data_IF_189262743611
#
_entry.id   IF_189262743611
#
_cell.length_a   1.000
_cell.length_b   1.000
_cell.length_c   1.000
_cell.angle_alpha   90.00
_cell.angle_beta   90.00
_cell.angle_gamma   90.00
#
_symmetry.space_group_name_H-M   'P 1'
#
loop_
_entity.id
_entity.type
_entity.pdbx_description
1 polymer ?
#
# COMPACT_ATOMS: atom_id res chain seq x y z
N UNK A 1 0.03 -17.41 -7.49
CA UNK A 1 0.27 -16.28 -6.64
C UNK A 1 0.71 -15.05 -7.13
N UNK A 2 1.80 -14.37 -7.70
CA UNK A 2 1.99 -13.24 -7.81
C UNK A 2 1.19 -12.72 -9.20
N UNK A 3 0.23 -13.11 -10.36
CA UNK A 3 -0.54 -13.01 -11.15
C UNK A 3 -1.90 -12.33 -10.09
N UNK A 4 -2.15 -13.20 -9.35
CA UNK A 4 -3.20 -13.24 -8.39
C UNK A 4 -3.16 -11.82 -7.95
N UNK A 5 -2.26 -11.37 -6.53
CA UNK A 5 -1.68 -10.29 -5.83
C UNK A 5 -1.96 -8.65 -7.66
N UNK A 6 -0.98 -9.20 -8.40
CA UNK A 6 -1.25 -8.22 -9.34
C UNK A 6 -2.61 -7.61 -10.13
N UNK A 7 -3.18 -8.68 -10.37
CA UNK A 7 -4.95 -8.50 -10.45
C UNK A 7 -5.63 -7.91 -8.84
N UNK A 8 -5.60 -8.32 -8.15
CA UNK A 8 -5.83 -7.60 -6.16
C UNK A 8 -5.14 -6.23 -6.71
N UNK A 9 -4.02 -6.10 -6.89
CA UNK A 9 -3.92 -4.55 -6.85
C UNK A 9 -4.56 -3.72 -7.85
N UNK A 10 -4.50 -4.26 -9.09
CA UNK A 10 -5.53 -3.48 -10.73
C UNK A 10 -6.81 -3.37 -9.60
N UNK A 11 -7.89 -4.19 -9.08
CA UNK A 11 -8.80 -4.18 -8.24
C UNK A 11 -8.68 -2.93 -7.27
N UNK A 12 -7.81 -3.07 -6.68
CA UNK A 12 -7.47 -1.81 -5.60
C UNK A 12 -7.56 -0.42 -6.33
N UNK A 13 -6.58 -0.24 -7.64
CA UNK A 13 -6.65 0.76 -7.90
C UNK A 13 -8.06 1.40 -8.90
N UNK A 14 -8.40 0.71 -9.45
CA UNK A 14 -9.62 0.88 -10.04
C UNK A 14 -10.40 1.68 -9.48
N UNK A 15 -11.17 0.63 -8.00
CA UNK A 15 -11.95 1.06 -6.58
C UNK A 15 -11.22 2.40 -6.18
N UNK A 16 -10.09 2.63 -5.95
CA UNK A 16 -9.25 4.26 -5.13
C UNK A 16 -9.92 5.25 -6.36
N UNK A 17 -9.52 5.09 -7.88
CA UNK A 17 -9.76 5.98 -9.12
C UNK A 17 -11.21 6.80 -9.47
N UNK A 18 -11.67 5.39 -8.81
CA UNK A 18 -13.32 5.65 -9.14
C UNK A 18 -14.21 6.18 -7.71
N UNK A 19 -13.26 6.36 -6.28
CA UNK A 19 -13.73 6.30 -4.79
C UNK A 19 -13.35 7.99 -5.63
N UNK A 20 -12.09 8.81 -6.09
CA UNK A 20 -11.66 9.71 -5.92
C UNK A 20 -12.33 10.61 -6.95
N UNK A 21 -12.85 9.83 -8.21
CA UNK A 21 -14.15 10.73 -9.23
C UNK A 21 -15.17 11.16 -8.36
N UNK A 22 -15.42 9.69 -7.48
CA UNK A 22 -17.39 9.59 -6.96
C UNK A 22 -17.24 10.93 -6.16
N UNK A 23 -16.05 11.58 -5.43
CA UNK A 23 -16.09 12.49 -4.42
C UNK A 23 -15.32 13.58 -5.00
N UNK A 24 -14.93 13.84 -6.09
CA UNK A 24 -14.35 15.12 -6.87
C UNK A 24 -12.63 15.49 -6.10
N UNK A 25 -11.98 14.04 -5.46
CA UNK A 25 -10.58 14.39 -4.66
C UNK A 25 -9.74 15.13 -5.74
N UNK A 26 -9.30 16.26 -5.17
CA UNK A 26 -8.07 17.08 -6.16
C UNK A 26 -6.88 15.72 -6.41
N UNK A 27 -6.44 15.34 -7.59
CA UNK A 27 -5.18 14.95 -7.40
C UNK A 27 -3.96 15.80 -6.73
N UNK A 28 -3.67 14.87 -6.12
CA UNK A 28 -2.35 15.77 -5.40
C UNK A 28 -1.22 16.17 -6.51
N UNK A 29 -0.74 17.16 -6.46
CA UNK A 29 0.30 17.73 -7.59
C UNK A 29 1.45 16.55 -7.29
N UNK A 30 1.83 15.88 -5.99
CA UNK A 30 2.92 14.90 -5.71
C UNK A 30 2.40 13.06 -7.00
N UNK A 31 1.67 13.40 -7.14
CA UNK A 31 0.85 12.12 -7.76
C UNK A 31 2.19 11.54 -8.57
N UNK A 32 2.24 12.49 -9.93
CA UNK A 32 3.23 12.13 -10.90
C UNK A 32 5.02 11.83 -10.37
N UNK A 33 5.73 12.54 -9.43
CA UNK A 33 6.97 12.23 -8.97
C UNK A 33 6.85 11.20 -8.27
N UNK A 34 5.79 10.87 -7.25
CA UNK A 34 5.72 9.50 -6.62
C UNK A 34 5.15 7.85 -7.35
N UNK A 35 4.76 8.44 -8.44
CA UNK A 35 4.41 7.53 -9.59
C UNK A 35 5.57 6.83 -9.96
N UNK A 36 6.49 8.22 -10.37
CA UNK A 36 7.91 7.98 -10.81
C UNK A 36 9.10 6.96 -9.85
N UNK A 37 8.97 7.19 -8.71
CA UNK A 37 9.82 6.79 -7.71
C UNK A 37 8.82 5.32 -7.36
N UNK A 38 7.97 5.27 -6.97
CA UNK A 38 7.28 3.80 -7.33
C UNK A 38 7.46 2.60 -8.12
N UNK A 39 7.34 3.29 -8.95
CA UNK A 39 7.95 2.42 -10.40
C UNK A 39 9.43 1.86 -9.97
N UNK A 40 10.19 3.11 -10.25
CA UNK A 40 11.84 2.64 -9.42
C UNK A 40 11.99 2.02 -8.43
N UNK A 41 11.24 1.92 -7.47
CA UNK A 41 11.47 1.39 -6.53
C UNK A 41 10.76 -0.05 -6.66
N UNK A 42 9.97 -0.69 -7.55
CA UNK A 42 9.21 -2.02 -7.97
C UNK A 42 10.30 -2.59 -9.05
N UNK A 43 11.06 -1.57 -9.89
CA UNK A 43 11.96 -2.03 -10.90
C UNK A 43 13.45 -2.77 -10.27
N UNK A 44 14.16 -2.07 -9.39
CA UNK A 44 15.21 -1.70 -8.75
C UNK A 44 14.90 -3.36 -7.80
N UNK A 45 14.00 -3.43 -6.84
CA UNK A 45 13.50 -4.34 -6.32
C UNK A 45 13.33 -6.18 -6.70
N UNK A 46 12.78 -5.87 -8.14
CA UNK A 46 12.51 -6.85 -8.92
C UNK A 46 14.06 -7.65 -9.62
N UNK A 47 15.15 -6.16 -9.85
CA UNK A 47 16.55 -6.69 -10.21
C UNK A 47 17.25 -7.21 -9.07
N UNK A 48 17.20 -7.24 -7.81
CA UNK A 48 17.21 -8.15 -6.99
C UNK A 48 17.02 -9.73 -6.73
N UNK A 49 16.11 -9.71 -7.67
CA UNK A 49 15.45 -11.21 -8.06
C UNK A 49 14.37 -11.41 -7.00
N UNK A 50 13.45 -12.38 -7.02
CA UNK A 50 12.23 -12.66 -6.63
C UNK A 50 12.25 -12.49 -5.08
N UNK A 51 13.17 -12.68 -3.98
CA UNK A 51 13.26 -12.65 -2.78
C UNK A 51 13.73 -10.62 -2.46
N UNK A 52 13.87 -9.97 -3.05
CA UNK A 52 14.16 -8.36 -3.36
C UNK A 52 12.43 -7.97 -3.33
N UNK A 53 12.20 -8.61 -4.56
CA UNK A 53 10.78 -7.82 -4.91
C UNK A 53 9.86 -8.40 -3.67
N UNK A 54 10.09 -9.46 -3.56
CA UNK A 54 8.66 -9.66 -2.25
C UNK A 54 8.97 -9.18 -1.31
N UNK A 55 10.33 -8.58 -0.99
CA UNK A 55 10.39 -7.56 0.10
C UNK A 55 10.05 -6.64 0.14
N UNK A 56 10.30 -6.20 -1.15
CA UNK A 56 9.40 -5.01 -1.36
C UNK A 56 8.14 -5.00 -1.30
N UNK A 57 7.67 -6.07 -1.15
CA UNK A 57 6.08 -5.84 -1.05
C UNK A 57 5.71 -6.08 0.23
N UNK A 58 6.28 -6.71 0.90
CA UNK A 58 6.05 -7.14 2.57
C UNK A 58 6.18 -5.44 3.09
N UNK A 59 7.15 -4.62 2.62
CA UNK A 59 7.66 -3.47 3.01
C UNK A 59 6.72 -2.70 2.88
N UNK A 60 6.13 -2.08 1.47
CA UNK A 60 5.02 -1.98 1.17
C UNK A 60 3.79 -1.86 1.81
N UNK A 61 3.17 -3.07 1.29
CA UNK A 61 1.85 -3.66 1.89
C UNK A 61 1.76 -3.46 3.99
N UNK A 62 2.86 -3.55 4.19
CA UNK A 62 2.51 -3.39 5.88
C UNK A 62 2.23 -2.00 5.69
N UNK A 63 2.82 -0.72 5.25
CA UNK A 63 2.50 0.54 5.04
C UNK A 63 1.09 1.12 5.00
N UNK A 64 1.07 -0.12 3.44
CA UNK A 64 -0.54 0.47 2.45
C UNK A 64 -1.82 0.27 3.62
N UNK A 65 -1.39 -1.42 4.43
CA UNK A 65 -2.08 -2.07 5.30
C UNK A 65 -2.61 -1.58 6.61
N UNK A 66 -1.66 -0.69 6.96
CA UNK A 66 -1.72 0.17 8.70
C UNK A 66 -2.50 1.58 7.95
N UNK A 67 -2.21 2.14 6.78
CA UNK A 67 -3.05 3.05 6.34
C UNK A 67 -4.36 3.37 5.84
N UNK A 68 -4.87 1.78 5.65
CA UNK A 68 -6.55 1.42 5.24
C UNK A 68 -7.21 1.15 6.93
N UNK A 69 -6.12 0.97 7.99
CA UNK A 69 -6.65 0.16 9.21
C UNK A 69 -6.80 1.57 9.83
N UNK A 70 -5.80 2.63 9.55
CA UNK A 70 -6.02 3.83 10.33
C UNK A 70 -7.16 4.83 9.86
N UNK A 71 -7.27 4.68 8.49
CA UNK A 71 -8.47 5.23 7.58
C UNK A 71 -10.33 4.69 8.17
N UNK A 72 -10.17 3.16 8.50
CA UNK A 72 -11.03 2.62 9.14
C UNK A 72 -11.19 3.42 10.55
N UNK A 73 -10.26 3.09 11.15
CA UNK A 73 -10.39 3.84 12.49
C UNK A 73 -10.97 5.24 12.62
N UNK A 74 -10.48 6.31 11.69
CA UNK A 74 -11.27 7.54 11.71
C UNK A 74 -12.47 7.97 11.43
N UNK A 75 -12.93 6.95 10.10
CA UNK A 75 -14.49 6.48 9.39
C UNK A 75 -15.05 6.35 10.79
N UNK A 76 -14.97 5.32 11.10
CA UNK A 76 -15.62 3.98 12.84
C UNK A 76 -16.18 5.52 13.77
N UNK A 77 -15.11 6.40 14.01
CA UNK A 77 -15.32 7.14 14.98
C UNK A 77 -16.13 8.50 14.39
N UNK A 78 -16.04 8.88 13.13
CA UNK A 78 -16.63 10.32 12.52
C UNK A 78 -18.55 9.37 12.74
N UNK A 79 -18.44 8.80 11.76
CA UNK A 79 -19.96 8.24 11.32
C UNK A 79 -20.59 6.87 10.15
N UNK A 80 -19.79 5.68 11.42
CA UNK A 80 -19.82 4.26 10.77
C UNK A 80 -21.50 4.45 9.87
N UNK A 81 -22.41 4.72 10.05
CA UNK A 81 -23.59 4.23 9.56
C UNK A 81 -23.72 4.92 7.84
N UNK A 82 -23.17 6.58 7.65
CA UNK A 82 -23.08 7.48 6.65
C UNK A 82 -21.79 6.62 5.86
N UNK A 83 -20.40 6.10 6.49
CA UNK A 83 -19.51 5.96 5.58
C UNK A 83 -19.45 4.41 5.24
N UNK A 84 -20.26 3.32 5.86
CA UNK A 84 -20.47 2.04 5.28
C UNK A 84 -20.07 1.73 4.31
N UNK A 85 -20.34 2.03 3.05
CA UNK A 85 -19.66 1.79 2.23
C UNK A 85 -18.50 2.01 1.58
N UNK A 86 -17.81 2.79 2.09
CA UNK A 86 -16.32 3.25 2.28
C UNK A 86 -15.65 2.58 3.04
N UNK A 87 -16.21 1.91 4.10
CA UNK A 87 -15.35 1.18 5.63
C UNK A 87 -15.71 -0.08 4.65
N UNK A 88 -16.38 -0.66 3.99
CA UNK A 88 -16.64 -2.11 3.42
C UNK A 88 -15.60 -2.19 2.27
N UNK A 89 -15.19 -1.41 1.28
CA UNK A 89 -14.17 -1.06 0.61
C UNK A 89 -13.11 -1.23 0.96
N UNK A 90 -12.51 -0.43 2.21
CA UNK A 90 -11.49 0.08 3.00
C UNK A 90 -10.84 -0.86 3.64
N UNK A 91 -11.83 -1.82 4.15
CA UNK A 91 -12.10 -3.17 4.89
C UNK A 91 -11.52 -4.67 4.46
N UNK A 92 -11.92 -4.49 2.90
CA UNK A 92 -11.70 -5.64 1.50
C UNK A 92 -9.87 -5.65 1.15
N UNK A 93 -9.70 -3.87 0.74
CA UNK A 93 -8.41 -3.63 0.43
C UNK A 93 -7.25 -4.08 1.56
N UNK A 94 -7.83 -3.35 2.90
CA UNK A 94 -6.80 -4.03 4.10
C UNK A 94 -6.52 -5.66 4.14
N UNK A 95 -7.62 -6.10 4.25
CA UNK A 95 -7.20 -7.73 4.35
C UNK A 95 -6.48 -8.10 3.12
N UNK A 96 -6.72 -7.95 2.04
CA UNK A 96 -6.18 -7.85 0.77
C UNK A 96 -4.20 -8.12 0.94
N UNK A 97 -4.24 -6.46 1.44
CA UNK A 97 -2.66 -6.16 1.42
C UNK A 97 -1.87 -6.90 2.70
N UNK A 98 -3.01 -7.15 4.30
CA UNK A 98 -2.40 -7.82 5.31
C UNK A 98 -2.18 -9.47 4.74
N UNK A 99 -3.02 -9.93 3.71
CA UNK A 99 -2.63 -11.16 2.94
C UNK A 99 -1.80 -10.95 2.22
N UNK A 100 -1.18 -9.74 1.81
CA UNK A 100 0.15 -9.58 0.52
C UNK A 100 1.10 -9.70 1.75
N UNK A 101 1.17 -9.04 2.15
CA UNK A 101 2.18 -8.75 3.43
C UNK A 101 2.59 -10.09 3.81
N UNK A 102 1.65 -11.21 4.21
CA UNK A 102 2.06 -12.62 4.87
C UNK A 102 2.58 -13.29 3.70
N UNK A 103 2.57 -13.31 2.46
CA UNK A 103 2.98 -14.03 1.23
C UNK A 103 4.16 -13.37 1.02
N UNK A 104 4.50 -12.06 1.12
CA UNK A 104 5.84 -11.49 1.21
C UNK A 104 6.87 -11.96 2.20
N UNK A 105 6.53 -11.92 3.50
CA UNK A 105 7.04 -12.44 4.26
C UNK A 105 7.52 -13.71 4.66
N UNK A 106 6.41 -14.52 4.07
CA UNK A 106 7.32 -15.82 4.04
C UNK A 106 8.08 -16.28 2.88
N UNK A 107 8.47 -15.18 2.04
CA UNK A 107 9.40 -15.52 1.18
C UNK A 107 10.87 -15.17 1.33
N UNK A 108 10.92 -14.60 2.74
CA UNK A 108 12.37 -14.45 3.20
C UNK A 108 12.75 -14.67 4.54
N UNK A 109 13.98 -15.13 4.66
CA UNK A 109 14.63 -15.02 5.80
C UNK A 109 14.34 -13.95 7.01
N UNK A 110 13.31 -14.52 8.02
CA UNK A 110 12.94 -13.30 9.04
C UNK A 110 14.30 -12.77 9.72
N UNK A 111 15.30 -13.81 9.63
CA UNK A 111 16.70 -13.41 10.36
C UNK A 111 17.95 -12.24 9.77
N UNK A 112 17.52 -12.09 8.54
CA UNK A 112 18.59 -11.69 7.82
C UNK A 112 18.75 -9.87 8.15
N UNK A 113 19.70 -9.72 8.93
CA UNK A 113 19.72 -7.99 9.02
C UNK A 113 19.57 -7.04 7.85
N UNK A 114 19.90 -7.39 6.57
CA UNK A 114 19.60 -6.89 5.62
C UNK A 114 18.54 -6.36 5.17
N UNK A 115 17.65 -7.41 5.59
CA UNK A 115 16.20 -7.09 4.88
C UNK A 115 15.37 -6.37 5.48
N UNK A 116 15.91 -6.45 7.53
CA UNK A 116 15.25 -5.12 8.26
C UNK A 116 15.62 -3.94 8.17
N UNK A 117 16.52 -3.72 7.33
CA UNK A 117 17.13 -2.56 6.87
C UNK A 117 16.60 -2.31 5.94
N UNK A 118 16.49 -2.81 5.04
CA UNK A 118 15.98 -2.62 3.81
C UNK A 118 14.45 -2.25 3.50
N UNK A 119 13.17 -2.92 4.86
CA UNK A 119 11.93 -2.96 5.14
C UNK A 119 12.09 -1.63 5.85
N UNK A 120 12.83 -1.19 6.63
CA UNK A 120 12.48 0.60 7.48
C UNK A 120 12.40 1.27 6.51
N UNK A 121 13.90 1.04 5.40
CA UNK A 121 14.44 2.43 4.08
C UNK A 121 12.58 2.82 3.73
N UNK A 122 12.23 1.38 3.08
CA UNK A 122 11.24 1.67 2.37
C UNK A 122 9.85 1.99 2.76
N UNK A 123 9.59 1.37 4.10
CA UNK A 123 8.52 1.74 5.00
C UNK A 123 8.81 3.49 5.20
N UNK A 124 9.73 4.14 5.91
CA UNK A 124 9.82 5.09 6.26
C UNK A 124 9.37 6.14 5.10
N UNK A 125 10.24 5.56 3.46
CA UNK A 125 9.97 6.47 2.33
C UNK A 125 8.25 6.58 1.98
N UNK A 126 7.40 5.30 2.44
CA UNK A 126 6.06 5.25 1.80
C UNK A 126 5.17 6.25 3.20
N UNK A 127 5.67 6.27 4.21
CA UNK A 127 5.04 6.65 5.05
C UNK A 127 5.09 8.46 5.04
N UNK A 128 6.20 8.81 4.64
CA UNK A 128 6.62 9.99 4.23
C UNK A 128 5.52 10.34 3.05
N UNK A 129 5.82 9.59 2.02
CA UNK A 129 4.90 9.76 1.04
C UNK A 129 3.55 9.99 1.11
N UNK A 130 3.20 9.67 1.79
CA UNK A 130 1.39 9.23 2.63
C UNK A 130 1.16 10.63 3.42
N UNK A 131 2.20 11.13 4.05
CA UNK A 131 2.13 11.95 5.09
C UNK A 131 1.99 13.71 4.20
N UNK A 132 3.22 13.72 3.75
CA UNK A 132 2.92 14.34 2.30
C UNK A 132 1.70 14.29 1.05
N UNK A 133 1.00 13.22 0.77
CA UNK A 133 0.27 13.52 0.13
C UNK A 133 -0.88 13.83 1.03
N UNK A 134 -1.47 13.91 1.99
CA UNK A 134 -2.22 14.21 2.94
C UNK A 134 -2.42 15.73 3.20
N UNK A 135 -1.41 16.23 2.82
CA UNK A 135 -1.25 17.79 3.22
C UNK A 135 -1.42 18.55 2.08
N UNK A 136 -1.32 18.66 0.82
CA UNK A 136 -1.88 19.10 -0.02
C UNK A 136 -2.43 18.80 -1.89
#
# INVERSE_FOLDING_TARGET
MIQQMWNEEKQHLDTVERLAAKHNTRISWFTAPFSVAAYALGVGSALLGKQGAMACTAAVEQVVGEHYNNQIKELLKDDPERHKDLLKELSKMRDAELHHLKIGEEQHDANSPMYGVFKNVIQLGCKTAIEIAKRV
#
